data_IF_815603072816
#
_entry.id   IF_815603072816
#
_cell.length_a   1.000
_cell.length_b   1.000
_cell.length_c   1.000
_cell.angle_alpha   90.00
_cell.angle_beta   90.00
_cell.angle_gamma   90.00
#
_symmetry.space_group_name_H-M   'P 1'
#
loop_
_entity.id
_entity.type
_entity.pdbx_description
1 polymer ?
#
# COMPACT_ATOMS: atom_id res chain seq x y z
N UNK A 1 11.75 -25.13 -85.93
CA UNK A 1 12.26 -24.70 -85.58
C UNK A 1 11.90 -23.55 -85.07
N UNK A 2 11.16 -23.09 -83.97
CA UNK A 2 11.38 -21.64 -83.72
C UNK A 2 12.09 -20.24 -84.60
N UNK A 3 11.66 -20.03 -84.94
CA UNK A 3 12.19 -18.72 -85.99
C UNK A 3 12.16 -17.96 -84.59
N UNK A 4 13.29 -16.66 -84.38
CA UNK A 4 13.40 -15.81 -82.92
C UNK A 4 12.73 -14.80 -83.29
N UNK A 5 11.52 -14.62 -84.13
CA UNK A 5 10.45 -14.04 -83.72
C UNK A 5 10.42 -12.20 -84.37
N UNK A 6 11.50 -12.53 -84.24
CA UNK A 6 12.36 -10.88 -84.12
C UNK A 6 12.92 -10.61 -82.71
N UNK A 7 13.28 -11.53 -81.70
CA UNK A 7 13.15 -11.40 -80.50
C UNK A 7 14.72 -10.62 -80.37
N UNK A 8 14.96 -9.81 -79.34
CA UNK A 8 16.61 -9.40 -78.94
C UNK A 8 16.95 -10.00 -77.69
N UNK A 9 18.00 -9.78 -77.47
CA UNK A 9 18.91 -10.90 -76.28
C UNK A 9 18.14 -10.43 -75.10
N UNK A 10 17.86 -11.17 -74.41
CA UNK A 10 16.91 -10.78 -73.21
C UNK A 10 15.30 -10.80 -72.96
N UNK A 11 15.08 -10.58 -74.51
CA UNK A 11 13.35 -10.48 -73.60
C UNK A 11 12.87 -12.35 -74.52
N UNK A 12 11.77 -11.71 -73.29
CA UNK A 12 10.80 -13.49 -73.24
C UNK A 12 9.65 -13.44 -74.16
N UNK A 13 9.10 -14.64 -74.49
CA UNK A 13 7.76 -14.83 -75.25
C UNK A 13 6.94 -14.59 -74.43
N UNK A 14 6.19 -13.38 -74.35
CA UNK A 14 4.83 -12.94 -73.51
C UNK A 14 3.60 -13.65 -74.67
N UNK A 15 2.93 -14.06 -73.95
CA UNK A 15 1.09 -14.27 -74.61
C UNK A 15 0.44 -12.80 -74.66
N UNK A 16 -0.03 -12.47 -75.59
CA UNK A 16 -0.65 -11.22 -75.28
C UNK A 16 -2.20 -11.11 -75.70
N UNK A 17 -2.75 -12.38 -75.35
CA UNK A 17 -4.44 -12.81 -75.69
C UNK A 17 -4.50 -13.19 -76.94
N UNK A 18 -3.85 -12.74 -78.13
CA UNK A 18 -3.57 -13.64 -79.39
C UNK A 18 -2.85 -14.56 -80.14
N UNK A 19 -1.90 -13.84 -79.64
CA UNK A 19 -0.25 -14.53 -80.32
C UNK A 19 0.69 -14.52 -79.08
N UNK A 20 1.79 -15.44 -79.31
CA UNK A 20 3.01 -15.14 -78.84
C UNK A 20 4.21 -14.30 -78.95
N UNK A 21 4.44 -12.97 -78.59
CA UNK A 21 5.32 -11.86 -79.27
C UNK A 21 6.68 -11.80 -78.12
N UNK A 22 7.88 -11.59 -78.35
CA UNK A 22 8.46 -11.06 -77.65
C UNK A 22 8.63 -9.98 -76.59
N UNK A 23 8.54 -10.00 -75.88
CA UNK A 23 8.59 -8.78 -75.04
C UNK A 23 9.56 -8.59 -73.83
N UNK A 24 9.93 -7.47 -73.69
CA UNK A 24 10.72 -6.91 -72.29
C UNK A 24 10.38 -8.11 -71.29
N UNK A 25 11.42 -8.34 -70.47
CA UNK A 25 10.50 -8.42 -68.65
C UNK A 25 10.69 -7.61 -68.29
N UNK A 26 9.78 -6.35 -68.29
CA UNK A 26 9.57 -4.93 -67.99
C UNK A 26 8.48 -5.02 -66.74
N UNK A 27 8.12 -6.25 -66.33
CA UNK A 27 7.37 -6.27 -65.17
C UNK A 27 8.00 -6.96 -63.90
N UNK A 28 9.33 -7.87 -63.97
CA UNK A 28 9.92 -8.04 -62.61
C UNK A 28 10.95 -7.10 -61.96
N UNK A 29 10.99 -6.44 -61.14
CA UNK A 29 11.53 -5.38 -60.34
C UNK A 29 13.17 -6.50 -59.99
N UNK A 30 14.12 -5.89 -60.62
CA UNK A 30 15.12 -7.27 -60.33
C UNK A 30 16.29 -6.51 -59.38
N UNK A 31 16.49 -7.16 -58.41
CA UNK A 31 17.59 -6.56 -57.28
C UNK A 31 19.12 -6.67 -58.02
N UNK A 32 19.65 -5.63 -58.13
CA UNK A 32 21.09 -5.68 -58.93
C UNK A 32 22.26 -5.53 -57.79
N UNK A 33 22.17 -5.85 -56.37
CA UNK A 33 22.92 -5.36 -55.14
C UNK A 33 23.06 -4.39 -54.39
N UNK A 34 24.13 -4.32 -53.95
CA UNK A 34 24.48 -3.02 -52.83
C UNK A 34 25.07 -1.72 -53.43
N UNK A 35 24.95 -0.48 -53.16
CA UNK A 35 25.27 0.71 -53.78
C UNK A 35 25.58 1.16 -52.64
N UNK A 36 26.80 2.01 -52.89
CA UNK A 36 27.25 3.07 -51.79
C UNK A 36 27.35 4.39 -52.70
N UNK A 37 26.51 5.62 -51.90
CA UNK A 37 25.98 6.87 -52.13
C UNK A 37 27.49 7.82 -52.34
N UNK A 38 28.71 7.21 -51.37
CA UNK A 38 29.67 8.23 -52.03
C UNK A 38 30.50 7.79 -53.24
N UNK A 39 30.00 6.87 -54.47
CA UNK A 39 30.06 6.60 -55.56
C UNK A 39 29.29 6.95 -56.38
N UNK A 40 29.84 7.06 -57.90
CA UNK A 40 28.81 7.64 -59.18
C UNK A 40 27.37 6.53 -59.20
N UNK A 41 26.23 6.85 -59.21
CA UNK A 41 25.45 5.99 -59.23
C UNK A 41 25.78 4.97 -60.36
N UNK A 42 25.19 3.76 -59.97
CA UNK A 42 25.19 2.47 -61.37
C UNK A 42 24.82 3.17 -62.75
N UNK A 43 25.62 2.89 -63.75
CA UNK A 43 25.06 3.60 -65.10
C UNK A 43 23.35 2.48 -65.35
N UNK A 44 22.37 3.91 -65.61
CA UNK A 44 21.02 3.15 -65.74
C UNK A 44 20.97 2.89 -67.04
N UNK A 45 21.92 3.22 -68.17
CA UNK A 45 21.85 2.11 -69.38
C UNK A 45 22.01 1.37 -69.24
N UNK A 46 22.21 0.29 -68.57
CA UNK A 46 23.21 -0.82 -67.92
C UNK A 46 21.31 -1.01 -67.26
N UNK A 47 20.87 -0.80 -67.05
CA UNK A 47 19.37 -1.25 -66.21
C UNK A 47 18.23 -0.84 -67.29
N UNK A 48 16.92 -1.89 -66.49
CA UNK A 48 16.01 -1.76 -67.09
C UNK A 48 14.91 -1.32 -66.32
N UNK A 49 14.26 -0.49 -66.42
CA UNK A 49 13.08 -0.17 -65.33
C UNK A 49 12.89 -1.23 -64.57
N UNK A 50 12.97 -0.82 -63.27
CA UNK A 50 12.27 -1.60 -61.91
C UNK A 50 13.53 -2.27 -61.68
N UNK A 51 14.81 -2.20 -61.95
CA UNK A 51 15.84 -2.64 -61.69
C UNK A 51 16.09 -1.86 -60.41
N UNK A 52 16.85 -2.48 -58.90
CA UNK A 52 16.73 -1.56 -58.06
C UNK A 52 18.51 -2.08 -57.13
N UNK A 53 18.92 -1.19 -56.51
CA UNK A 53 20.00 -1.53 -55.60
C UNK A 53 19.58 -0.81 -54.17
N UNK A 54 20.05 -1.90 -53.13
CA UNK A 54 20.05 -1.44 -51.61
C UNK A 54 21.20 -0.58 -51.10
N UNK A 55 20.91 0.35 -50.82
CA UNK A 55 22.19 1.23 -49.81
C UNK A 55 23.03 0.67 -48.84
N UNK A 56 24.33 0.49 -49.20
CA UNK A 56 25.01 -0.14 -48.30
C UNK A 56 25.96 0.67 -47.45
N UNK A 57 25.82 2.08 -47.97
CA UNK A 57 26.84 2.53 -46.93
C UNK A 57 25.66 4.20 -46.32
N UNK A 58 25.87 5.20 -45.14
CA UNK A 58 24.86 6.56 -45.42
C UNK A 58 26.22 7.19 -45.80
N UNK A 59 25.90 8.10 -46.57
CA UNK A 59 26.44 9.43 -47.42
C UNK A 59 25.58 10.15 -48.19
N UNK A 60 26.00 11.43 -49.10
CA UNK A 60 25.42 12.16 -49.84
C UNK A 60 25.71 11.99 -51.56
N UNK A 61 24.91 11.83 -51.94
CA UNK A 61 25.62 11.20 -53.78
C UNK A 61 26.11 12.31 -53.95
N UNK A 62 27.27 12.42 -55.11
CA UNK A 62 27.66 13.85 -55.66
C UNK A 62 26.58 14.01 -56.84
N UNK A 63 26.24 13.03 -57.60
CA UNK A 63 25.56 13.07 -58.32
C UNK A 63 24.26 13.46 -58.64
N UNK A 64 23.20 13.24 -57.39
CA UNK A 64 22.32 13.68 -57.66
C UNK A 64 22.10 15.13 -56.05
N UNK A 65 22.59 15.41 -55.28
CA UNK A 65 23.29 16.46 -54.14
C UNK A 65 22.31 15.26 -52.93
N UNK A 66 21.58 13.91 -53.26
CA UNK A 66 20.55 13.35 -51.94
C UNK A 66 21.56 12.95 -50.63
N UNK A 67 21.55 12.94 -49.47
CA UNK A 67 21.61 12.08 -48.71
C UNK A 67 20.80 10.73 -48.43
N UNK A 68 21.71 9.79 -48.44
CA UNK A 68 21.09 8.21 -48.43
C UNK A 68 21.57 7.65 -47.09
N UNK A 69 20.38 7.08 -46.46
CA UNK A 69 20.78 5.92 -45.22
C UNK A 69 21.02 4.76 -45.63
N UNK A 70 21.70 3.82 -45.00
CA UNK A 70 21.60 2.70 -45.12
C UNK A 70 20.82 1.93 -44.92
N UNK A 71 20.36 1.10 -46.28
CA UNK A 71 19.24 0.79 -46.67
C UNK A 71 18.07 0.96 -47.19
N UNK A 72 18.19 2.33 -47.33
CA UNK A 72 17.46 2.79 -48.75
C UNK A 72 17.95 1.98 -49.84
N UNK A 73 16.82 2.77 -50.76
CA UNK A 73 16.39 2.06 -52.22
C UNK A 73 16.78 2.89 -53.25
N UNK A 74 17.87 2.79 -54.57
CA UNK A 74 17.47 3.80 -55.55
C UNK A 74 16.77 2.39 -56.57
N UNK A 75 15.89 3.23 -57.29
CA UNK A 75 15.39 2.40 -58.26
C UNK A 75 15.08 3.23 -59.44
N UNK A 76 15.44 2.65 -60.89
CA UNK A 76 15.32 2.62 -62.40
C UNK A 76 14.31 3.01 -62.56
N UNK A 77 13.82 3.81 -63.97
CA UNK A 77 12.78 3.95 -64.55
C UNK A 77 13.21 3.82 -65.88
N UNK A 78 14.29 3.51 -66.21
CA UNK A 78 15.12 2.96 -67.44
C UNK A 78 16.17 4.12 -68.01
N UNK A 79 15.62 5.79 -67.60
CA UNK A 79 16.23 6.66 -68.00
C UNK A 79 17.05 7.44 -66.68
N UNK A 80 17.02 7.49 -65.24
CA UNK A 80 16.97 8.08 -64.39
C UNK A 80 16.77 6.38 -62.93
N UNK A 81 17.50 7.53 -61.80
CA UNK A 81 17.18 6.76 -60.80
C UNK A 81 16.34 7.52 -59.39
N UNK A 82 15.90 6.93 -58.73
CA UNK A 82 14.96 7.41 -58.13
C UNK A 82 14.76 6.77 -56.50
N UNK A 83 15.68 8.11 -55.67
CA UNK A 83 15.04 7.36 -54.36
C UNK A 83 13.74 6.44 -53.35
N UNK A 84 14.26 5.64 -53.07
CA UNK A 84 13.04 4.89 -52.30
C UNK A 84 13.25 4.59 -50.67
N UNK A 85 13.10 5.34 -50.00
CA UNK A 85 13.97 5.14 -48.71
C UNK A 85 13.15 4.38 -48.08
N UNK A 86 14.15 3.83 -47.30
CA UNK A 86 13.59 2.63 -46.21
C UNK A 86 12.34 2.62 -45.38
N UNK A 87 11.42 2.17 -45.27
CA UNK A 87 10.35 2.04 -44.40
C UNK A 87 11.00 1.06 -43.36
N UNK A 88 11.95 1.70 -42.09
CA UNK A 88 12.36 1.25 -41.08
C UNK A 88 11.27 0.83 -40.15
N UNK A 89 11.14 -0.23 -39.85
CA UNK A 89 10.48 -0.48 -38.93
C UNK A 89 10.80 -0.67 -37.70
N UNK A 90 10.55 0.29 -37.01
CA UNK A 90 10.94 1.44 -35.15
C UNK A 90 10.25 2.07 -35.07
N UNK A 91 8.95 2.10 -34.32
CA UNK A 91 8.46 3.13 -33.95
C UNK A 91 7.94 4.31 -34.65
N UNK A 92 6.71 4.52 -35.41
CA UNK A 92 6.13 4.85 -36.29
C UNK A 92 5.55 6.41 -35.96
N UNK A 93 5.18 6.22 -34.67
CA UNK A 93 5.08 7.09 -33.47
C UNK A 93 4.79 7.04 -32.14
N UNK A 94 5.50 7.49 -31.46
CA UNK A 94 5.28 7.62 -29.51
C UNK A 94 4.34 9.02 -29.24
N UNK A 95 3.43 9.15 -29.13
CA UNK A 95 2.66 10.08 -28.04
C UNK A 95 2.35 11.33 -28.69
N UNK A 96 2.40 11.31 -30.46
CA UNK A 96 2.28 11.84 -31.63
C UNK A 96 3.52 12.17 -32.18
N UNK A 97 4.92 11.76 -31.42
CA UNK A 97 6.15 12.49 -31.78
C UNK A 97 6.91 11.06 -32.69
N UNK A 98 7.56 11.55 -34.04
CA UNK A 98 7.95 10.66 -34.89
C UNK A 98 9.46 10.70 -34.89
N UNK A 99 9.98 10.03 -35.55
CA UNK A 99 11.45 9.62 -36.19
C UNK A 99 11.82 9.45 -34.22
N UNK A 100 13.10 9.78 -34.13
CA UNK A 100 14.17 9.80 -32.90
C UNK A 100 13.48 10.04 -32.12
N UNK A 101 12.45 9.22 -31.22
CA UNK A 101 12.13 9.33 -29.85
C UNK A 101 12.80 9.52 -28.44
N UNK A 102 13.32 10.71 -28.09
CA UNK A 102 14.07 10.54 -26.97
C UNK A 102 12.92 10.60 -25.68
N UNK A 103 13.06 10.02 -24.84
CA UNK A 103 11.83 9.96 -23.41
C UNK A 103 12.32 11.22 -22.66
N UNK A 104 10.81 12.43 -22.63
CA UNK A 104 10.77 12.97 -22.48
C UNK A 104 9.82 13.39 -20.63
N UNK A 105 9.75 13.78 -20.12
CA UNK A 105 9.17 14.19 -18.72
C UNK A 105 7.66 14.13 -19.17
N UNK A 106 6.78 14.33 -20.24
CA UNK A 106 5.27 14.06 -20.59
C UNK A 106 5.22 12.66 -20.66
N UNK A 107 5.76 11.72 -21.09
CA UNK A 107 6.22 10.34 -21.65
C UNK A 107 5.47 9.62 -20.52
N UNK A 108 5.54 9.95 -19.26
CA UNK A 108 5.82 9.50 -17.94
C UNK A 108 4.89 10.17 -16.70
N UNK A 109 3.58 10.77 -17.54
CA UNK A 109 3.42 11.93 -16.82
C UNK A 109 2.81 11.80 -15.05
N UNK A 110 2.30 10.47 -15.23
CA UNK A 110 1.63 9.53 -13.95
C UNK A 110 2.67 9.16 -13.17
N UNK A 111 4.37 9.28 -13.11
CA UNK A 111 5.50 8.95 -12.43
C UNK A 111 5.76 10.20 -11.19
N UNK A 112 5.21 11.07 -11.40
CA UNK A 112 4.87 12.30 -10.52
C UNK A 112 3.76 13.18 -10.22
N UNK A 113 2.52 12.49 -11.30
CA UNK A 113 1.60 13.86 -10.71
C UNK A 113 0.21 13.25 -9.64
N UNK A 114 0.73 11.51 -9.25
CA UNK A 114 -0.47 11.25 -8.14
C UNK A 114 -1.53 10.66 -8.80
N UNK A 115 -1.83 10.88 -10.54
CA UNK A 115 -2.70 9.88 -10.90
C UNK A 115 -2.45 8.81 -11.25
N UNK A 116 -3.18 7.56 -10.85
CA UNK A 116 -2.72 6.22 -11.27
C UNK A 116 -2.92 5.82 -12.87
N UNK A 117 -1.61 5.85 -13.60
CA UNK A 117 -1.55 5.17 -14.78
C UNK A 117 -2.63 4.25 -15.36
N UNK A 118 -3.70 4.47 -16.01
CA UNK A 118 -4.70 3.27 -16.61
C UNK A 118 -3.95 2.11 -17.04
N UNK A 119 -4.51 1.22 -16.42
CA UNK A 119 -3.65 -0.04 -16.70
C UNK A 119 -2.79 -0.88 -15.03
N UNK A 120 -2.35 -0.02 -14.36
CA UNK A 120 -0.89 -0.32 -13.83
C UNK A 120 -1.42 -0.75 -12.27
N UNK A 121 -0.87 -2.00 -11.71
CA UNK A 121 -1.41 -2.23 -10.54
C UNK A 121 -0.02 -2.06 -9.06
N UNK A 122 -0.36 -2.00 -7.96
CA UNK A 122 0.51 -1.54 -6.87
C UNK A 122 1.77 -2.52 -7.12
N UNK A 123 1.64 -4.05 -7.43
CA UNK A 123 1.96 -5.28 -7.80
C UNK A 123 3.42 -4.62 -8.88
N UNK A 124 3.47 -3.47 -9.86
CA UNK A 124 3.87 -3.56 -10.81
C UNK A 124 6.00 -2.94 -10.45
N UNK A 125 5.39 -2.57 -8.47
CA UNK A 125 6.54 -2.65 -7.79
C UNK A 125 7.34 -3.80 -7.44
N UNK A 126 9.00 -3.49 -7.82
CA UNK A 126 9.51 -4.42 -7.70
C UNK A 126 9.77 -5.13 -6.85
N UNK A 127 9.52 -4.61 -5.71
CA UNK A 127 10.30 -4.78 -4.06
C UNK A 127 8.77 -5.19 -3.57
N UNK A 128 6.91 -5.31 -4.25
CA UNK A 128 6.05 -5.30 -4.02
C UNK A 128 5.42 -7.06 -4.09
N UNK A 129 5.17 -7.81 -3.38
CA UNK A 129 3.89 -9.05 -3.67
C UNK A 129 2.60 -8.97 -3.29
N UNK A 130 2.08 -8.99 -3.87
CA UNK A 130 0.23 -9.07 -3.57
C UNK A 130 -0.39 -9.85 -4.40
N UNK A 131 0.38 -11.14 -5.29
CA UNK A 131 -0.01 -11.88 -6.13
C UNK A 131 0.22 -13.45 -5.50
N UNK A 132 1.66 -13.50 -4.78
CA UNK A 132 1.93 -14.92 -4.09
C UNK A 132 0.45 -15.38 -2.93
N UNK A 133 -0.06 -14.29 -2.42
CA UNK A 133 -1.07 -14.53 -1.61
C UNK A 133 -2.08 -13.26 -1.89
N UNK A 134 -3.48 -13.15 -2.13
CA UNK A 134 -4.28 -12.25 -3.13
C UNK A 134 -4.62 -11.35 -1.56
N UNK A 135 -5.11 -10.21 -1.48
CA UNK A 135 -5.25 -9.50 -0.25
C UNK A 135 -6.26 -9.25 0.07
N UNK A 136 -6.89 -9.40 1.29
CA UNK A 136 -8.41 -9.68 1.96
C UNK A 136 -8.84 -8.09 2.46
N UNK A 137 -10.02 -7.73 2.18
CA UNK A 137 -10.25 -6.65 3.18
C UNK A 137 -9.65 -6.53 4.93
N UNK A 138 -9.19 -5.37 4.85
CA UNK A 138 -7.98 -4.90 6.25
C UNK A 138 -6.64 -5.48 6.36
N UNK A 139 -6.28 -6.08 5.42
CA UNK A 139 -4.78 -6.56 5.11
C UNK A 139 -4.02 -4.99 5.39
N UNK A 140 -2.62 -4.97 5.59
CA UNK A 140 -1.66 -4.52 5.12
C UNK A 140 -0.51 -4.65 4.67
N UNK A 141 0.28 -3.71 3.94
CA UNK A 141 1.61 -4.69 3.61
C UNK A 141 2.64 -4.03 4.58
N UNK A 142 3.29 -5.39 4.76
CA UNK A 142 4.11 -6.20 5.93
C UNK A 142 5.67 -5.88 4.98
N UNK A 143 6.69 -5.74 5.23
CA UNK A 143 7.82 -5.98 5.07
C UNK A 143 8.18 -7.07 5.39
N UNK A 144 8.68 -8.47 4.51
CA UNK A 144 8.94 -9.65 5.23
C UNK A 144 10.55 -10.37 4.95
N UNK A 145 11.04 -8.60 4.78
CA UNK A 145 13.12 -9.05 5.00
C UNK A 145 13.13 -8.85 3.27
N UNK A 146 12.60 -8.83 2.54
CA UNK A 146 12.83 -9.02 0.81
C UNK A 146 12.11 -8.57 -0.21
N UNK A 147 10.32 -8.16 0.32
CA UNK A 147 9.20 -7.96 -0.64
C UNK A 147 8.33 -7.11 0.13
N UNK A 148 7.32 -6.26 0.07
CA UNK A 148 6.01 -5.68 0.93
C UNK A 148 5.13 -6.83 0.41
N UNK A 149 4.56 -7.48 1.47
CA UNK A 149 3.61 -8.58 1.34
C UNK A 149 2.60 -8.08 2.01
N UNK A 150 1.02 -8.40 1.44
CA UNK A 150 -0.36 -8.33 2.11
C UNK A 150 0.27 -9.34 3.67
N UNK A 151 -0.83 -8.47 4.34
CA UNK A 151 -0.59 -9.50 5.16
C UNK A 151 -2.01 -9.06 6.59
N UNK A 152 -2.63 -9.75 7.47
CA UNK A 152 -3.35 -8.97 8.77
C UNK A 152 -2.95 -7.89 9.65
N UNK A 153 -3.92 -6.99 9.31
CA UNK A 153 -3.45 -5.95 10.75
C UNK A 153 -2.83 -5.15 10.41
N UNK A 154 -3.05 -3.70 10.67
CA UNK A 154 -2.84 -2.80 10.78
C UNK A 154 -3.09 -1.79 12.20
N UNK A 155 -2.38 -0.87 11.89
CA UNK A 155 -1.72 -0.19 13.93
C UNK A 155 -2.80 0.51 14.74
N UNK A 156 -3.60 -0.56 15.12
CA UNK A 156 -4.98 -0.48 15.95
C UNK A 156 -4.73 -1.33 17.02
N UNK A 157 -4.41 -2.68 16.45
CA UNK A 157 -4.43 -3.48 17.70
C UNK A 157 -2.76 -3.74 18.18
N UNK A 158 -2.39 -4.13 19.15
CA UNK A 158 -1.60 -4.75 20.43
C UNK A 158 -1.51 -6.09 19.10
N UNK A 159 -0.15 -6.46 18.74
CA UNK A 159 0.01 -7.55 17.75
C UNK A 159 -0.42 -8.57 18.87
N UNK A 160 0.54 -9.00 20.21
CA UNK A 160 0.46 -9.86 20.82
C UNK A 160 0.50 -9.32 22.07
N UNK A 161 0.43 -10.36 23.15
CA UNK A 161 0.19 -10.30 24.43
C UNK A 161 2.31 -10.57 24.76
N UNK A 162 2.84 -10.36 23.75
CA UNK A 162 4.20 -9.84 23.91
C UNK A 162 4.70 -8.31 23.71
N UNK A 163 3.84 -7.40 23.09
CA UNK A 163 4.22 -6.06 23.06
C UNK A 163 3.55 -5.56 24.26
N UNK A 164 2.84 -6.07 25.19
CA UNK A 164 2.52 -5.64 26.47
C UNK A 164 3.13 -6.84 27.19
N UNK A 165 4.57 -6.34 27.50
CA UNK A 165 5.45 -7.10 28.33
C UNK A 165 4.60 -7.10 29.70
N UNK A 166 5.45 -7.73 30.66
CA UNK A 166 4.88 -7.68 31.99
C UNK A 166 5.23 -6.88 32.84
N UNK A 167 5.16 -5.99 33.44
CA UNK A 167 4.91 -4.18 34.07
C UNK A 167 5.47 -3.50 32.75
N UNK A 168 4.90 -3.69 31.54
CA UNK A 168 5.08 -2.85 30.54
C UNK A 168 4.19 -1.07 30.57
N UNK A 169 3.36 -1.67 31.12
CA UNK A 169 1.87 -0.37 31.55
C UNK A 169 2.50 0.53 33.02
N UNK A 170 2.85 1.33 32.30
CA UNK A 170 3.30 2.47 33.68
C UNK A 170 2.01 3.15 33.87
N UNK A 171 1.87 3.85 34.99
CA UNK A 171 0.94 5.13 35.54
C UNK A 171 1.02 6.19 34.55
N UNK A 172 2.05 6.27 33.95
CA UNK A 172 2.00 7.44 32.69
C UNK A 172 1.44 7.44 31.47
N UNK A 173 1.38 5.85 31.10
CA UNK A 173 0.83 4.81 30.06
C UNK A 173 -0.58 5.01 30.02
N UNK A 174 -1.45 5.53 31.65
CA UNK A 174 -2.47 5.43 31.62
C UNK A 174 -3.56 6.78 32.18
N UNK A 175 -3.87 7.66 31.01
CA UNK A 175 -4.33 8.99 31.71
C UNK A 175 -5.60 8.92 32.76
N UNK A 176 -5.22 10.01 33.77
CA UNK A 176 -5.86 10.30 34.77
C UNK A 176 -7.36 9.87 34.34
N UNK A 177 -7.91 9.36 35.27
CA UNK A 177 -9.20 8.84 34.82
C UNK A 177 -10.26 7.73 34.02
N UNK A 178 -8.84 7.83 33.60
CA UNK A 178 -9.41 6.95 31.99
C UNK A 178 -9.83 5.24 32.18
N UNK A 179 -9.15 4.70 33.09
CA UNK A 179 -9.42 3.76 33.45
C UNK A 179 -11.13 3.34 34.24
N UNK A 180 -11.77 2.98 33.78
CA UNK A 180 -12.89 2.54 34.60
C UNK A 180 -13.33 1.78 35.60
N UNK A 181 -13.13 1.72 36.15
CA UNK A 181 -12.84 0.25 37.05
C UNK A 181 -13.48 -0.76 36.84
N UNK A 182 -15.04 -0.59 36.09
CA UNK A 182 -16.08 -1.37 35.44
C UNK A 182 -15.31 -2.36 34.65
N UNK A 183 -14.18 -1.59 33.17
CA UNK A 183 -13.32 -2.30 32.75
C UNK A 183 -11.90 -2.71 33.04
N UNK A 184 -11.53 -3.24 34.12
CA UNK A 184 -10.66 -3.98 35.35
C UNK A 184 -11.43 -5.38 35.38
N UNK A 185 -11.44 -6.44 34.57
CA UNK A 185 -12.78 -7.12 34.67
C UNK A 185 -12.86 -7.87 35.96
N UNK A 186 -14.11 -7.55 36.19
CA UNK A 186 -14.52 -7.74 38.09
C UNK A 186 -14.69 -9.06 38.35
N UNK A 187 -13.93 -10.38 37.15
CA UNK A 187 -13.76 -11.16 37.94
C UNK A 187 -11.77 -11.46 38.28
N UNK A 188 -11.19 -10.43 37.98
CA UNK A 188 -9.73 -10.22 38.79
C UNK A 188 -9.87 -9.45 39.88
N UNK A 189 -10.80 -8.89 40.03
CA UNK A 189 -10.81 -7.55 41.55
C UNK A 189 -11.40 -8.86 42.49
N UNK A 190 -11.38 -9.17 43.25
CA UNK A 190 -11.72 -10.17 44.31
C UNK A 190 -12.17 -9.17 45.71
N UNK A 191 -13.78 -9.06 45.64
CA UNK A 191 -14.61 -8.22 46.27
C UNK A 191 -14.82 -8.17 47.39
N UNK A 192 -13.91 -9.66 48.17
CA UNK A 192 -13.51 -9.50 49.55
C UNK A 192 -12.04 -8.92 50.21
N UNK A 193 -11.41 -8.85 48.55
CA UNK A 193 -9.95 -7.97 49.35
C UNK A 193 -9.87 -6.78 49.01
N UNK A 194 -9.17 -5.61 49.65
CA UNK A 194 -8.36 -4.56 49.44
C UNK A 194 -7.22 -4.40 49.73
N UNK A 195 -7.06 -3.39 48.89
CA UNK A 195 -5.49 -2.89 49.16
C UNK A 195 -4.72 -1.98 50.32
N UNK A 196 -4.26 -2.57 50.83
CA UNK A 196 -3.46 -1.39 51.58
C UNK A 196 -2.56 -1.01 51.27
N UNK A 197 -2.09 0.19 52.23
CA UNK A 197 -0.71 0.88 51.86
C UNK A 197 0.22 0.42 51.71
N UNK A 198 0.90 -0.30 52.11
CA UNK A 198 2.13 -1.21 51.76
C UNK A 198 1.95 -1.90 50.30
N UNK A 199 0.75 -1.88 49.52
CA UNK A 199 0.43 -2.64 47.88
C UNK A 199 0.09 -4.09 48.35
N UNK A 200 0.09 -4.35 48.83
CA UNK A 200 -0.70 -5.66 49.40
C UNK A 200 -2.59 -5.91 50.08
N UNK A 201 -2.73 -7.10 48.86
CA UNK A 201 -4.12 -7.14 48.97
C UNK A 201 -4.38 -8.23 49.82
N UNK A 202 -5.54 -7.75 50.90
CA UNK A 202 -5.70 -8.36 52.32
C UNK A 202 -7.22 -8.72 52.28
N UNK A 203 -7.59 -9.95 52.93
CA UNK A 203 -9.03 -9.46 53.29
C UNK A 203 -9.85 -8.38 53.74
N UNK A 204 -10.56 -7.67 53.21
CA UNK A 204 -11.20 -6.96 53.81
C UNK A 204 -12.28 -7.23 54.82
N UNK A 205 -12.68 -8.39 55.08
CA UNK A 205 -13.92 -9.04 56.00
C UNK A 205 -12.87 -9.93 57.33
N UNK A 206 -11.67 -9.71 56.61
CA UNK A 206 -10.99 -10.90 58.25
C UNK A 206 -10.23 -9.46 58.89
N UNK A 207 -9.84 -8.66 57.93
CA UNK A 207 -8.54 -7.77 58.65
C UNK A 207 -9.20 -6.08 59.41
N UNK A 208 -10.73 -6.11 58.67
CA UNK A 208 -11.21 -4.87 58.90
C UNK A 208 -12.67 -5.01 59.52
N UNK A 209 -13.41 -5.94 59.33
CA UNK A 209 -14.46 -5.81 59.44
C UNK A 209 -14.80 -6.92 60.97
N UNK A 210 -14.00 -7.92 61.11
CA UNK A 210 -13.17 -8.76 62.27
C UNK A 210 -12.77 -8.61 63.28
N UNK A 211 -11.67 -7.98 62.92
CA UNK A 211 -10.88 -7.32 63.67
C UNK A 211 -11.31 -7.34 64.83
N UNK A 212 -10.56 -8.11 65.74
CA UNK A 212 -11.21 -7.71 67.13
C UNK A 212 -10.14 -6.03 67.96
N UNK A 213 -11.20 -5.25 68.66
CA UNK A 213 -10.89 -3.92 68.55
C UNK A 213 -9.58 -4.07 70.61
N UNK A 214 -8.74 -5.47 70.97
CA UNK A 214 -8.64 -5.49 71.38
C UNK A 214 -7.14 -4.78 71.83
N UNK A 215 -6.58 -4.01 70.97
CA UNK A 215 -5.79 -3.01 70.80
C UNK A 215 -6.24 -1.51 71.43
N UNK A 216 -7.38 -1.43 70.86
CA UNK A 216 -8.25 -0.35 71.66
C UNK A 216 -8.39 0.01 72.90
N UNK A 217 -7.72 0.78 73.76
CA UNK A 217 -7.83 1.03 75.14
C UNK A 217 -9.39 2.02 75.20
N UNK A 218 -10.41 2.10 76.24
CA UNK A 218 -11.76 2.45 75.82
C UNK A 218 -11.79 3.02 77.64
N UNK A 219 -12.01 4.56 78.02
CA UNK A 219 -11.73 4.28 79.37
C UNK A 219 -13.29 4.28 79.50
N UNK A 220 -12.96 3.79 80.55
CA UNK A 220 -14.46 2.46 81.05
C UNK A 220 -15.71 3.48 82.01
N UNK A 221 -15.65 4.60 82.43
CA UNK A 221 -16.19 5.02 83.06
C UNK A 221 -17.17 6.22 82.63
N UNK A 222 -17.22 6.47 81.12
CA UNK A 222 -18.71 7.19 80.83
C UNK A 222 -18.48 6.57 78.54
N UNK A 223 -19.65 6.05 78.06
CA UNK A 223 -20.04 6.24 77.01
C UNK A 223 -20.11 4.68 76.66
N UNK A 224 -20.53 3.94 75.62
CA UNK A 224 -20.88 2.93 75.06
C UNK A 224 -20.07 1.44 75.60
N UNK A 225 -20.34 0.52 75.98
CA UNK A 225 -19.66 -0.95 76.44
C UNK A 225 -19.47 -1.20 75.37
N UNK A 226 -18.07 -0.89 74.50
CA UNK A 226 -17.61 -1.38 73.65
C UNK A 226 -16.16 -2.39 74.03
N UNK A 227 -16.20 -3.61 74.15
CA UNK A 227 -15.67 -4.52 74.54
C UNK A 227 -14.44 -4.87 73.57
N UNK A 228 -12.87 -5.16 73.86
CA UNK A 228 -12.35 -5.60 73.28
C UNK A 228 -12.02 -6.76 72.47
N UNK A 229 -13.23 -7.97 72.53
CA UNK A 229 -14.09 -9.12 71.85
C UNK A 229 -14.79 -8.40 70.85
N UNK A 230 -15.34 -7.13 70.81
CA UNK A 230 -16.15 -6.84 70.09
C UNK A 230 -15.55 -6.36 68.38
N UNK A 231 -16.37 -6.82 67.29
CA UNK A 231 -15.48 -6.56 65.99
C UNK A 231 -16.09 -4.92 65.72
N UNK A 232 -15.21 -4.51 64.51
CA UNK A 232 -15.28 -3.28 63.89
C UNK A 232 -16.83 -3.05 63.59
N UNK A 233 -17.66 -3.62 63.08
CA UNK A 233 -18.93 -3.65 62.87
C UNK A 233 -19.86 -3.60 63.86
N UNK A 234 -19.97 -4.41 64.42
CA UNK A 234 -20.96 -4.44 65.94
C UNK A 234 -20.00 -3.16 66.70
N UNK A 235 -19.42 -3.02 66.51
CA UNK A 235 -18.83 -1.94 67.81
C UNK A 235 -19.19 -0.31 67.29
N UNK A 236 -19.31 -0.13 65.94
CA UNK A 236 -19.95 1.24 65.31
C UNK A 236 -20.99 0.55 65.80
N UNK A 237 -22.17 -0.65 65.46
CA UNK A 237 -23.27 -0.13 65.73
C UNK A 237 -23.77 0.03 67.58
N UNK A 238 -22.76 -0.51 68.26
CA UNK A 238 -23.40 -0.19 69.91
C UNK A 238 -23.25 1.56 69.65
N UNK A 239 -22.03 2.34 69.46
CA UNK A 239 -21.92 3.51 69.58
C UNK A 239 -22.84 3.89 68.88
N UNK A 240 -23.76 3.87 67.89
CA UNK A 240 -24.87 3.96 66.82
C UNK A 240 -25.95 4.28 67.96
N UNK A 241 -25.96 3.29 68.19
CA UNK A 241 -27.45 2.79 69.73
C UNK A 241 -27.25 3.67 70.91
N UNK A 242 -26.07 3.84 71.43
CA UNK A 242 -26.10 5.04 72.69
C UNK A 242 -26.30 6.29 71.97
N UNK A 243 -25.84 6.99 70.88
CA UNK A 243 -26.05 7.66 70.64
C UNK A 243 -27.86 8.13 70.36
N UNK A 244 -28.33 7.49 69.25
CA UNK A 244 -29.68 7.35 69.15
C UNK A 244 -30.39 7.77 71.05
N UNK A 245 -29.96 6.47 71.78
CA UNK A 245 -30.71 6.58 73.12
C UNK A 245 -30.42 7.93 73.55
N UNK A 246 -29.35 8.86 73.21
CA UNK A 246 -28.84 9.51 74.08
C UNK A 246 -29.76 11.05 73.13
N UNK A 247 -29.88 10.62 71.94
CA UNK A 247 -31.08 11.92 70.83
C UNK A 247 -32.21 11.77 70.81
N UNK A 248 -33.00 10.27 71.46
CA UNK A 248 -35.01 10.13 72.15
C UNK A 248 -34.54 10.56 73.28
N UNK A 249 -33.43 10.97 74.23
CA UNK A 249 -33.57 11.36 75.75
C UNK A 249 -33.59 12.53 75.44
N UNK A 250 -34.91 13.40 74.72
CA UNK A 250 -34.57 15.31 74.65
C UNK A 250 -35.15 15.44 76.05
N UNK A 251 -35.44 14.43 77.12
CA UNK A 251 -36.11 14.51 78.41
C UNK A 251 -36.08 13.55 79.30
N UNK A 252 -34.98 13.51 80.21
CA UNK A 252 -34.16 12.79 80.82
C UNK A 252 -34.72 11.76 81.85
N UNK A 253 -34.75 10.59 81.37
CA UNK A 253 -34.93 9.15 82.33
C UNK A 253 -34.67 9.54 83.70
N UNK A 254 -33.84 10.94 83.93
CA UNK A 254 -33.41 10.49 85.47
C UNK A 254 -34.15 11.75 86.20
N UNK A 255 -35.28 12.70 85.16
CA UNK A 255 -35.61 13.53 85.91
C UNK A 255 -36.81 12.90 87.18
N UNK A 256 -36.86 12.71 87.96
CA UNK A 256 -37.25 12.20 89.03
C UNK A 256 -38.85 13.46 89.51
N UNK A 257 -38.46 14.42 88.78
CA UNK A 257 -39.44 15.58 88.97
C UNK A 257 -39.82 16.72 88.07
N UNK A 258 -40.40 16.24 87.27
CA UNK A 258 -41.58 17.32 86.16
C UNK A 258 -42.69 17.76 86.92
N UNK A 259 -42.49 19.30 87.74
CA UNK A 259 -43.56 19.68 87.80
C UNK A 259 -44.39 19.58 87.33
N UNK A 260 -44.89 19.24 86.87
CA UNK A 260 -46.51 20.21 86.10
C UNK A 260 -47.23 21.37 86.88
N UNK A 261 -46.52 22.65 86.64
CA UNK A 261 -47.13 23.56 87.58
C UNK A 261 -48.68 23.81 86.38
N UNK A 262 -49.86 22.99 87.34
CA UNK A 262 -51.31 23.61 86.79
C UNK A 262 -51.47 24.69 87.62
N UNK A 263 -51.16 26.29 86.74
CA UNK A 263 -51.71 27.34 87.05
C UNK A 263 -53.40 27.72 87.50
N UNK A 264 -53.45 27.61 88.93
CA UNK A 264 -55.27 28.27 88.65
C UNK A 264 -54.98 29.20 88.17
#
# INVERSE_FOLDING_TARGET
>A
MLANMGALSGQVLKFNGTDWAPASLIDAQLYKGTWDPATPFPDVGLSAPGDYWVVSASGTNPGDGITYAIGDWIISDGYSWSKLALSKTSVTSFNGRKGLVNLIPGDYPNLKSGAKIPGSNLNDLANVDITTVAPIVGDVLKWNGVNWVNGAGGVTSVGSTAEITDLSITGADIAENTINPSKIYSASIDSALYLRGDKTWQNFTAEVLNAPLSTYALDANTKPSVTTTDKIGPALGKIQKYLNDLNTDYISKTAVAQECIRKF
#
